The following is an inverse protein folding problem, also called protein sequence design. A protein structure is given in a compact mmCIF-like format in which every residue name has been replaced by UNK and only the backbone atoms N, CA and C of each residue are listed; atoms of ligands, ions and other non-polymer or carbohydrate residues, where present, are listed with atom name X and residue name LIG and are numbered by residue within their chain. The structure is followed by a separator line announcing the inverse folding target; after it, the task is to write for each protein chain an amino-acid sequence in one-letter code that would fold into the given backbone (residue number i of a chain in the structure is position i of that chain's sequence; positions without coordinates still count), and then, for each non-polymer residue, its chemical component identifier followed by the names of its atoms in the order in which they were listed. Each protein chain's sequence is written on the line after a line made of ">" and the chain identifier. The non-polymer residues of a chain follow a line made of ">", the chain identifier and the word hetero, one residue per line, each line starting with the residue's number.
data_IF_873738456025
#
_entry.id   IF_873738456025
#
_cell.length_a   1.000
_cell.length_b   1.000
_cell.length_c   1.000
_cell.angle_alpha   90.00
_cell.angle_beta   90.00
_cell.angle_gamma   90.00
#
_symmetry.space_group_name_H-M   'P 1'
#
loop_
_entity.id
_entity.type
_entity.pdbx_description
1 polymer ?
#
# COMPACT_ATOMS: atom_id res chain seq x y z
N UNK A 1 7.33 20.48 11.58
CA UNK A 1 6.66 21.02 10.73
C UNK A 1 4.92 20.16 10.82
N UNK A 2 4.21 20.10 11.90
CA UNK A 2 2.51 19.69 11.58
C UNK A 2 2.48 19.61 10.17
N UNK A 3 1.95 18.17 9.53
CA UNK A 3 1.59 17.99 8.44
C UNK A 3 0.27 18.56 8.02
N UNK A 4 -0.32 18.72 9.02
CA UNK A 4 -1.86 19.45 8.50
C UNK A 4 -1.61 20.91 8.14
N UNK A 5 -0.42 21.41 8.94
CA UNK A 5 0.01 23.03 8.73
C UNK A 5 0.17 23.44 7.50
N UNK A 6 1.10 22.38 6.94
CA UNK A 6 1.52 22.10 5.63
C UNK A 6 0.73 22.20 4.19
N UNK A 7 -0.17 20.74 4.31
CA UNK A 7 -1.11 21.44 3.74
C UNK A 7 -2.20 21.67 3.66
N UNK A 8 -2.54 22.48 4.82
CA UNK A 8 -3.44 24.14 4.72
C UNK A 8 -2.63 25.01 3.99
N UNK A 9 -1.52 25.33 3.96
CA UNK A 9 -0.56 26.49 2.50
C UNK A 9 -0.68 26.15 1.99
N UNK A 10 -0.55 24.78 1.18
CA UNK A 10 -1.11 24.29 -0.07
C UNK A 10 -2.28 24.09 -0.55
N UNK A 11 -3.07 24.37 -0.11
CA UNK A 11 -4.45 24.87 0.13
C UNK A 11 -5.02 25.86 -0.15
N UNK A 12 -4.36 26.82 0.21
CA UNK A 12 -4.36 28.40 0.32
C UNK A 12 -3.93 28.64 -1.05
N UNK A 13 -2.33 28.36 -0.97
CA UNK A 13 -1.82 28.84 -2.25
C UNK A 13 -2.27 28.03 -3.59
N UNK A 14 -2.78 27.24 -3.70
CA UNK A 14 -3.59 26.79 -5.09
C UNK A 14 -5.11 26.99 -5.41
N UNK A 15 -5.60 27.69 -4.33
CA UNK A 15 -6.98 28.78 -4.23
C UNK A 15 -6.62 29.55 -4.53
N UNK A 16 -5.72 30.38 -3.99
CA UNK A 16 -4.88 32.14 -4.61
C UNK A 16 -4.63 31.92 -6.11
N UNK A 17 -3.86 30.45 -6.32
CA UNK A 17 -3.54 30.58 -7.39
C UNK A 17 -4.90 30.18 -8.64
N UNK A 18 -5.94 29.44 -8.39
CA UNK A 18 -7.17 29.54 -9.12
C UNK A 18 -7.58 30.82 -9.31
N UNK A 19 -7.51 32.10 -8.25
CA UNK A 19 -8.34 32.98 -8.16
C UNK A 19 -7.37 33.94 -8.88
N UNK A 20 -6.34 33.65 -9.32
CA UNK A 20 -5.35 35.01 -10.21
C UNK A 20 -5.56 34.17 -11.54
N UNK A 21 -5.59 33.00 -12.19
CA UNK A 21 -5.81 32.15 -13.21
C UNK A 21 -7.50 32.80 -13.79
N UNK A 22 -8.17 32.70 -12.80
CA UNK A 22 -9.83 32.99 -13.99
C UNK A 22 -9.60 34.76 -13.67
N UNK A 23 -8.91 35.53 -12.80
CA UNK A 23 -8.94 36.97 -12.69
C UNK A 23 -8.13 37.32 -14.76
N UNK A 24 -7.37 36.32 -14.42
CA UNK A 24 -6.62 36.68 -16.08
C UNK A 24 -7.38 36.08 -17.01
N UNK A 25 -8.17 34.82 -17.22
CA UNK A 25 -8.79 34.31 -18.03
C UNK A 25 -10.24 35.64 -18.64
N UNK A 26 -10.45 36.03 -17.14
CA UNK A 26 -11.65 37.12 -17.74
C UNK A 26 -11.30 38.49 -18.32
N UNK A 27 -9.59 38.77 -18.02
CA UNK A 27 -9.20 40.13 -18.46
C UNK A 27 -8.88 39.09 -20.39
N UNK A 28 -8.23 38.10 -20.71
CA UNK A 28 -7.97 38.13 -22.02
C UNK A 28 -9.36 37.55 -22.72
N UNK A 29 -10.51 37.27 -22.01
CA UNK A 29 -12.07 37.31 -22.52
C UNK A 29 -12.17 38.30 -23.00
N UNK A 30 -12.08 39.62 -22.22
CA UNK A 30 -12.86 40.97 -22.15
C UNK A 30 -11.87 41.54 -23.24
N UNK A 31 -10.88 41.36 -23.80
CA UNK A 31 -10.17 41.19 -24.89
C UNK A 31 -10.90 41.54 -26.05
N UNK A 32 -11.80 40.47 -26.10
CA UNK A 32 -12.93 40.15 -27.45
C UNK A 32 -14.27 40.28 -26.91
N UNK A 33 -14.88 40.27 -26.30
CA UNK A 33 -16.21 40.57 -25.52
C UNK A 33 -15.81 41.74 -24.48
N UNK A 34 -15.93 42.71 -24.50
CA UNK A 34 -16.26 43.71 -23.87
C UNK A 34 -17.19 44.12 -22.57
N UNK A 35 -18.48 43.26 -22.89
CA UNK A 35 -19.25 43.18 -21.93
C UNK A 35 -19.16 41.56 -21.41
N UNK A 36 -17.89 40.78 -21.44
CA UNK A 36 -17.59 39.38 -20.33
C UNK A 36 -18.76 39.73 -18.80
N UNK A 37 -19.21 38.65 -19.19
CA UNK A 37 -20.36 38.27 -17.89
C UNK A 37 -20.17 36.39 -17.48
N UNK A 38 -20.53 35.78 -16.14
CA UNK A 38 -20.12 34.77 -15.83
C UNK A 38 -20.86 33.77 -16.84
N UNK A 39 -21.79 34.41 -17.65
CA UNK A 39 -22.51 33.06 -18.49
C UNK A 39 -21.89 33.31 -19.71
N UNK A 40 -21.02 34.30 -20.43
CA UNK A 40 -19.78 34.20 -21.12
C UNK A 40 -18.85 33.59 -20.81
N UNK A 41 -18.60 33.82 -19.66
CA UNK A 41 -17.02 32.75 -18.83
C UNK A 41 -17.62 31.32 -18.67
N UNK A 42 -18.72 30.66 -18.56
CA UNK A 42 -19.26 29.75 -18.74
C UNK A 42 -19.66 28.93 -20.14
N UNK A 43 -19.59 30.06 -21.25
CA UNK A 43 -19.71 29.89 -22.71
C UNK A 43 -18.25 29.45 -23.34
N UNK A 44 -17.44 30.01 -22.79
CA UNK A 44 -16.21 29.91 -23.24
C UNK A 44 -15.32 28.22 -23.65
N UNK A 45 -15.83 27.12 -23.05
CA UNK A 45 -15.59 26.45 -23.05
C UNK A 45 -14.37 25.69 -22.73
N UNK A 46 -13.79 25.84 -21.54
CA UNK A 46 -12.67 25.67 -20.54
C UNK A 46 -13.52 25.34 -19.33
N UNK A 47 -13.73 23.77 -19.24
CA UNK A 47 -13.86 23.37 -17.86
C UNK A 47 -13.83 24.06 -16.48
N UNK A 48 -12.40 24.24 -16.20
CA UNK A 48 -11.58 24.88 -14.83
C UNK A 48 -13.25 25.73 -14.41
N UNK A 49 -13.47 26.72 -15.52
CA UNK A 49 -14.79 27.88 -15.06
C UNK A 49 -15.77 26.98 -14.10
N UNK A 50 -15.93 25.71 -14.34
CA UNK A 50 -16.86 25.45 -13.45
C UNK A 50 -16.82 25.20 -11.62
N UNK A 51 -15.27 25.50 -11.68
CA UNK A 51 -15.00 25.55 -10.06
C UNK A 51 -15.11 26.58 -9.52
N UNK A 52 -15.93 28.00 -10.11
CA UNK A 52 -16.14 29.54 -9.70
C UNK A 52 -17.36 29.37 -9.93
N UNK A 53 -18.25 28.66 -10.80
CA UNK A 53 -19.87 29.29 -11.54
C UNK A 53 -20.77 27.57 -11.81
N UNK A 54 -21.51 28.17 -11.97
CA UNK A 54 -22.48 26.78 -12.16
C UNK A 54 -23.75 27.30 -12.79
N UNK A 55 -24.52 26.76 -13.16
CA UNK A 55 -26.13 26.67 -14.53
C UNK A 55 -26.59 27.42 -13.18
N UNK A 56 -27.63 28.77 -13.55
CA UNK A 56 -28.71 29.05 -12.76
C UNK A 56 -29.78 28.00 -12.63
N UNK A 57 -30.22 27.50 -11.66
CA UNK A 57 -31.30 27.03 -11.61
C UNK A 57 -32.70 26.99 -11.92
N UNK A 58 -32.86 28.39 -11.65
CA UNK A 58 -34.35 29.02 -12.34
C UNK A 58 -33.80 29.14 -13.63
N UNK A 59 -32.71 29.34 -14.06
CA UNK A 59 -32.53 30.23 -16.21
C UNK A 59 -31.34 28.81 -16.06
N UNK A 60 -31.25 27.86 -16.83
CA UNK A 60 -29.90 27.25 -17.19
C UNK A 60 -29.03 27.86 -18.32
N UNK A 61 -29.50 28.78 -18.70
CA UNK A 61 -28.78 29.59 -19.91
C UNK A 61 -27.92 30.58 -19.48
N UNK A 62 -28.20 30.81 -18.24
CA UNK A 62 -27.33 32.11 -17.51
C UNK A 62 -26.17 31.65 -16.45
N UNK A 63 -25.75 31.82 -16.19
CA UNK A 63 -24.26 31.20 -14.80
C UNK A 63 -24.80 31.88 -13.87
N UNK A 64 -24.85 31.25 -12.21
CA UNK A 64 -24.72 31.92 -11.39
C UNK A 64 -23.15 31.69 -10.58
N UNK A 65 -22.47 32.21 -9.57
CA UNK A 65 -21.41 32.21 -8.95
C UNK A 65 -21.97 31.11 -8.00
N UNK A 66 -20.63 30.04 -7.45
CA UNK A 66 -21.27 28.89 -6.89
C UNK A 66 -21.25 29.63 -5.55
N UNK A 67 -21.65 28.67 -4.61
CA UNK A 67 -22.00 29.06 -2.90
C UNK A 67 -20.72 29.37 -2.54
N UNK A 68 -21.23 30.37 -1.88
CA UNK A 68 -19.55 31.44 -1.11
C UNK A 68 -18.42 31.90 -1.90
N UNK A 69 -18.96 32.39 -3.30
CA UNK A 69 -17.87 32.86 -4.06
C UNK A 69 -18.42 33.92 -4.35
N UNK A 70 -17.82 35.40 -4.43
CA UNK A 70 -18.18 36.41 -4.56
C UNK A 70 -17.54 37.27 -5.84
N UNK A 71 -18.07 37.87 -6.58
CA UNK A 71 -17.57 38.17 -7.76
C UNK A 71 -17.83 39.82 -7.56
N UNK A 72 -16.73 40.53 -8.27
CA UNK A 72 -16.80 42.02 -8.27
C UNK A 72 -17.72 42.10 -9.73
N UNK A 73 -18.35 43.19 -9.98
CA UNK A 73 -18.95 43.79 -10.85
C UNK A 73 -18.64 43.42 -12.54
N UNK A 74 -17.30 43.54 -12.70
CA UNK A 74 -16.57 43.36 -13.45
C UNK A 74 -16.33 42.04 -14.03
N UNK A 75 -17.00 41.05 -13.06
CA UNK A 75 -16.26 39.17 -13.13
C UNK A 75 -15.48 39.28 -12.66
N UNK A 76 -14.43 39.91 -12.16
CA UNK A 76 -12.76 39.66 -11.86
C UNK A 76 -13.40 39.05 -10.08
N UNK A 77 -12.59 37.70 -9.25
CA UNK A 77 -12.76 37.80 -8.40
C UNK A 77 -11.65 38.08 -7.24
N UNK A 78 -12.35 38.99 -6.05
CA UNK A 78 -11.13 39.28 -5.26
C UNK A 78 -10.65 38.35 -4.47
N UNK A 79 -9.23 38.16 -4.14
CA UNK A 79 -8.94 37.50 -3.19
C UNK A 79 -9.23 37.63 -1.55
N UNK A 80 -10.64 37.60 -1.49
CA UNK A 80 -10.85 38.05 0.13
C UNK A 80 -11.14 36.49 0.30
N UNK A 81 -10.58 36.66 2.38
CA UNK A 81 -10.58 35.12 2.74
C UNK A 81 -11.37 34.22 2.38
N UNK A 82 -13.20 34.84 2.36
CA UNK A 82 -14.32 33.77 2.12
C UNK A 82 -13.76 33.33 0.64
N UNK A 83 -13.27 33.79 -0.48
CA UNK A 83 -13.58 33.53 -1.86
C UNK A 83 -12.39 32.06 -1.87
N UNK A 84 -11.06 32.97 -1.04
CA UNK A 84 -9.97 31.94 -0.99
C UNK A 84 -10.77 30.68 -0.21
N UNK A 85 -11.42 30.35 0.68
CA UNK A 85 -11.76 29.11 1.34
C UNK A 85 -12.79 28.56 0.17
N UNK A 86 -13.38 28.92 -0.39
CA UNK A 86 -14.39 29.02 -1.39
C UNK A 86 -13.70 27.91 -2.45
N UNK A 87 -12.76 28.37 -3.29
CA UNK A 87 -12.08 28.01 -3.86
C UNK A 87 -10.99 26.53 -3.66
N UNK A 88 -10.06 26.74 -2.11
CA UNK A 88 -10.03 25.49 -1.64
C UNK A 88 -10.67 24.15 -1.61
N UNK A 89 -12.59 24.72 -1.77
CA UNK A 89 -13.10 23.82 -1.63
C UNK A 89 -13.77 23.33 -3.04
N UNK A 90 -13.80 24.10 -4.16
CA UNK A 90 -14.55 23.79 -5.09
C UNK A 90 -13.28 22.85 -6.22
N UNK A 91 -11.64 22.92 -5.94
CA UNK A 91 -10.24 22.87 -6.40
C UNK A 91 -9.62 21.77 -5.77
N UNK A 92 -9.07 22.42 -4.45
CA UNK A 92 -8.17 21.37 -3.30
C UNK A 92 -8.94 20.12 -3.17
N UNK A 93 -10.14 20.64 -2.32
CA UNK A 93 -11.12 19.43 -1.61
C UNK A 93 -11.44 18.48 -2.29
N UNK A 94 -11.38 18.48 -4.13
CA UNK A 94 -11.81 17.54 -4.84
C UNK A 94 -11.57 16.46 -4.62
N UNK A 95 -12.48 15.41 -4.83
CA UNK A 95 -12.33 13.92 -4.54
C UNK A 95 -11.53 13.49 -6.10
N UNK A 96 -11.12 12.05 -5.41
CA UNK A 96 -9.95 11.32 -6.58
C UNK A 96 -11.23 11.00 -7.84
N UNK A 97 -10.76 10.50 -8.89
CA UNK A 97 -11.76 10.70 -10.48
C UNK A 97 -12.20 9.40 -9.93
N UNK A 98 -13.73 8.74 -10.38
CA UNK A 98 -14.02 7.74 -9.90
C UNK A 98 -14.49 7.42 -7.89
N UNK A 99 -14.36 8.17 -7.57
CA UNK A 99 -15.09 8.16 -6.42
C UNK A 99 -16.42 8.15 -6.57
N UNK A 100 -16.98 6.78 -5.79
CA UNK A 100 -18.61 6.59 -5.71
C UNK A 100 -19.10 7.36 -5.51
N UNK A 101 -20.57 7.75 -6.22
CA UNK A 101 -21.48 9.33 -4.93
C UNK A 101 -20.82 10.04 -5.97
N UNK A 102 -20.16 10.91 -6.54
CA UNK A 102 -19.16 12.16 -6.62
C UNK A 102 -19.52 12.33 -8.04
N UNK A 103 -19.89 13.33 -8.34
CA UNK A 103 -20.34 13.63 -9.92
C UNK A 103 -18.39 13.73 -10.41
N UNK A 104 -18.77 13.94 -11.66
CA UNK A 104 -17.02 13.97 -12.51
C UNK A 104 -16.25 15.28 -12.26
N UNK A 105 -17.51 16.95 -12.28
CA UNK A 105 -17.21 17.62 -12.23
C UNK A 105 -16.48 18.36 -10.56
N UNK A 106 -16.85 17.30 -9.64
CA UNK A 106 -16.58 17.17 -8.17
C UNK A 106 -15.24 16.46 -7.98
N UNK A 107 -14.63 15.96 -9.35
CA UNK A 107 -13.50 14.98 -8.80
C UNK A 107 -12.08 15.29 -9.46
N UNK A 108 -11.24 14.86 -9.12
CA UNK A 108 -10.00 15.38 -10.30
C UNK A 108 -8.60 14.18 -9.99
N UNK A 109 -8.21 13.94 -10.96
CA UNK A 109 -7.41 12.90 -11.64
C UNK A 109 -6.33 13.47 -11.81
N UNK A 110 -5.86 13.28 -10.54
CA UNK A 110 -3.85 14.09 -10.45
C UNK A 110 -2.97 12.70 -9.84
N UNK A 111 -1.58 13.21 -10.02
CA UNK A 111 -0.61 12.26 -9.40
C UNK A 111 0.07 11.53 -10.57
N UNK A 112 0.93 10.13 -10.30
CA UNK A 112 1.30 9.40 -11.47
C UNK A 112 0.67 8.59 -12.15
N UNK A 113 -0.29 7.89 -11.49
CA UNK A 113 -1.55 7.65 -12.14
C UNK A 113 -2.54 8.16 -12.42
N UNK A 114 -3.03 9.00 -11.94
CA UNK A 114 -4.36 9.83 -12.65
C UNK A 114 -5.23 9.53 -12.19
N UNK A 115 -5.15 8.64 -10.59
CA UNK A 115 -6.03 8.39 -9.62
C UNK A 115 -6.58 8.66 -8.54
N UNK A 116 -5.43 10.30 -7.88
CA UNK A 116 -5.42 10.64 -6.68
C UNK A 116 -6.40 12.04 -6.74
N UNK A 117 -6.20 12.47 -5.86
CA UNK A 117 -6.46 14.26 -5.39
C UNK A 117 -5.24 15.30 -4.70
N UNK A 118 -5.58 16.26 -4.87
CA UNK A 118 -4.96 17.51 -4.18
C UNK A 118 -4.16 17.37 -3.03
N UNK A 119 -5.30 16.72 -1.83
CA UNK A 119 -4.84 16.09 -0.72
C UNK A 119 -3.94 15.13 -0.87
N UNK A 120 -4.05 14.10 -1.43
CA UNK A 120 -3.09 13.16 -1.13
C UNK A 120 -1.95 13.63 -2.24
N UNK A 121 -1.71 14.07 -3.26
CA UNK A 121 -0.60 14.75 -3.82
C UNK A 121 0.64 15.34 -2.88
N UNK A 122 -0.05 16.68 -2.19
CA UNK A 122 0.63 17.42 -1.28
C UNK A 122 1.13 16.48 -0.11
N UNK A 123 -0.04 15.75 0.31
CA UNK A 123 0.16 14.92 1.20
C UNK A 123 1.38 14.00 1.42
N UNK A 124 1.94 13.46 -0.16
CA UNK A 124 2.76 12.51 0.37
C UNK A 124 4.16 13.25 0.85
N UNK A 125 4.43 14.63 -0.11
CA UNK A 125 5.70 15.30 0.31
C UNK A 125 5.50 15.79 1.80
N UNK A 126 4.69 15.83 2.57
CA UNK A 126 4.39 16.28 3.71
C UNK A 126 4.88 15.64 4.23
N UNK A 127 4.18 14.06 4.30
CA UNK A 127 4.38 13.18 5.28
C UNK A 127 5.97 12.19 5.17
N UNK A 128 6.34 12.40 3.81
CA UNK A 128 8.31 12.62 3.35
C UNK A 128 8.61 13.25 3.84
N UNK A 129 8.44 14.66 4.33
CA UNK A 129 9.49 15.56 5.07
C UNK A 129 8.97 15.36 6.53
N UNK A 130 8.27 14.86 6.97
CA UNK A 130 7.87 14.52 8.44
C UNK A 130 8.67 13.48 8.82
N UNK A 131 8.77 12.07 8.07
CA UNK A 131 9.33 11.24 8.24
C UNK A 131 10.75 11.30 8.24
N UNK A 132 11.56 12.18 7.56
CA UNK A 132 13.03 12.49 7.55
C UNK A 132 13.00 13.44 9.20
N UNK A 133 12.01 14.50 9.36
CA UNK A 133 12.61 14.92 10.28
C UNK A 133 12.48 13.99 11.36
N UNK A 134 11.65 13.28 11.74
CA UNK A 134 11.45 11.90 12.68
C UNK A 134 12.87 11.18 12.78
N UNK A 135 13.47 11.09 11.70
CA UNK A 135 14.24 10.15 11.43
C UNK A 135 15.74 10.45 11.87
N UNK A 136 15.51 12.07 11.97
CA UNK A 136 17.03 12.60 11.96
C UNK A 136 16.43 13.71 13.22
N UNK A 137 15.81 13.72 13.91
CA UNK A 137 15.90 14.39 14.98
C UNK A 137 15.04 13.55 16.44
N UNK A 138 14.26 12.76 16.14
CA UNK A 138 13.46 11.93 17.36
C UNK A 138 14.57 11.01 17.76
N UNK A 139 14.13 11.41 19.31
CA UNK A 139 14.78 10.22 20.16
C UNK A 139 14.35 9.73 21.39
N UNK A 140 14.22 9.15 22.00
CA UNK A 140 13.33 8.25 23.03
C UNK A 140 13.39 9.40 24.09
N UNK A 141 12.68 9.56 25.33
CA UNK A 141 11.94 10.24 26.13
C UNK A 141 11.75 8.64 27.34
N UNK A 142 12.40 8.93 28.02
CA UNK A 142 12.41 7.81 29.59
C UNK A 142 11.88 6.49 29.06
N UNK A 143 12.69 6.59 28.01
CA UNK A 143 12.92 4.75 27.29
C UNK A 143 11.32 4.27 26.71
N UNK A 144 10.76 5.19 25.76
CA UNK A 144 9.88 5.45 24.93
C UNK A 144 9.89 6.04 23.63
N UNK A 145 10.62 5.27 22.46
CA UNK A 145 10.57 5.57 21.36
C UNK A 145 9.60 6.66 20.87
N UNK A 146 9.91 7.19 20.45
CA UNK A 146 8.88 8.12 19.37
C UNK A 146 8.29 7.84 18.28
N UNK A 147 6.54 8.13 17.70
CA UNK A 147 6.08 7.27 17.13
C UNK A 147 4.89 8.17 16.33
N UNK A 148 4.89 8.28 14.99
CA UNK A 148 4.32 8.90 14.42
C UNK A 148 2.57 8.72 14.20
N UNK A 149 2.07 9.72 14.56
CA UNK A 149 0.97 9.77 14.73
C UNK A 149 -0.24 10.98 13.46
N UNK A 150 -0.67 10.22 13.23
CA UNK A 150 -1.66 10.73 11.94
C UNK A 150 -3.11 10.13 12.00
N UNK A 151 -3.99 11.52 12.04
CA UNK A 151 -5.26 11.25 11.91
C UNK A 151 -5.99 11.69 10.01
N UNK A 152 -5.53 9.94 9.69
CA UNK A 152 -5.84 10.33 8.26
C UNK A 152 -7.14 10.84 7.68
N UNK A 153 -8.09 10.02 8.63
CA UNK A 153 -9.74 10.68 8.15
C UNK A 153 -9.75 12.36 8.63
N UNK A 154 -9.17 12.93 9.28
CA UNK A 154 -9.37 14.04 9.49
C UNK A 154 -8.35 14.88 8.31
N UNK A 155 -7.08 14.43 8.18
CA UNK A 155 -6.46 14.76 6.99
C UNK A 155 -6.99 14.79 5.19
N UNK A 156 -7.80 13.52 5.74
CA UNK A 156 -8.45 12.71 4.14
C UNK A 156 -7.18 12.43 3.55
N UNK A 157 -6.52 11.77 4.02
CA UNK A 157 -5.36 10.88 3.69
C UNK A 157 -5.96 9.32 3.45
N UNK A 158 -5.39 8.79 2.18
CA UNK A 158 -5.32 7.06 1.52
C UNK A 158 -3.73 7.18 1.81
N UNK A 159 -3.47 6.35 2.90
CA UNK A 159 -2.06 5.53 2.61
C UNK A 159 -1.91 5.15 1.08
N UNK A 160 -2.92 4.15 0.34
CA UNK A 160 -2.42 3.80 -0.81
C UNK A 160 -2.37 5.21 -1.77
N UNK A 161 -3.05 6.43 -2.17
CA UNK A 161 -2.73 7.38 -2.51
C UNK A 161 -1.76 8.01 -2.12
N UNK A 162 -1.60 8.44 -1.02
CA UNK A 162 -0.28 9.04 -0.76
C UNK A 162 1.26 8.29 -1.45
N UNK A 163 1.39 6.79 -1.52
CA UNK A 163 2.03 5.90 -1.96
C UNK A 163 2.10 5.79 -3.06
N UNK A 164 0.85 5.80 -4.05
CA UNK A 164 0.82 6.25 -5.71
C UNK A 164 1.27 7.57 -6.05
N UNK A 165 1.46 8.79 -4.88
CA UNK A 165 2.00 9.84 -5.37
C UNK A 165 3.42 10.09 -4.99
N UNK A 166 4.18 9.14 -4.35
CA UNK A 166 5.38 8.80 -4.23
C UNK A 166 6.12 9.41 -2.86
N UNK A 167 5.92 8.53 -2.04
CA UNK A 167 6.38 8.66 -0.56
C UNK A 167 7.97 8.15 -0.84
N UNK A 168 8.67 9.63 -0.18
CA UNK A 168 10.42 9.23 0.11
C UNK A 168 10.75 8.87 1.75
N UNK A 169 11.55 8.02 1.90
CA UNK A 169 11.79 7.35 2.45
C UNK A 169 13.38 7.87 2.77
N UNK A 170 14.05 8.48 3.98
CA UNK A 170 16.02 8.37 4.08
C UNK A 170 16.42 7.71 3.39
N UNK A 171 17.53 7.80 2.84
CA UNK A 171 18.62 7.10 1.88
C UNK A 171 19.24 6.47 3.03
N UNK A 172 19.58 4.84 2.50
CA UNK A 172 19.83 4.03 3.79
C UNK A 172 18.69 3.17 4.31
N UNK A 173 17.60 3.59 4.06
CA UNK A 173 16.68 2.92 5.07
C UNK A 173 15.21 3.11 4.04
N UNK A 174 15.56 3.09 2.56
CA UNK A 174 14.76 2.64 1.81
C UNK A 174 13.92 1.35 1.61
N UNK A 175 14.40 0.45 1.86
CA UNK A 175 13.91 -0.70 2.27
C UNK A 175 13.08 -1.41 2.79
N UNK A 176 13.27 -0.28 4.56
CA UNK A 176 12.31 -0.60 5.74
C UNK A 176 11.10 0.81 5.71
N UNK A 177 9.92 0.02 5.18
CA UNK A 177 8.68 0.53 5.76
C UNK A 177 8.49 1.77 6.92
N UNK A 178 8.16 3.04 6.79
CA UNK A 178 8.37 3.71 8.07
C UNK A 178 6.89 3.71 9.06
N UNK A 179 6.81 3.01 9.90
CA UNK A 179 5.48 3.09 10.89
C UNK A 179 4.75 4.19 11.05
N UNK A 180 3.70 4.51 11.39
CA UNK A 180 2.48 5.26 12.05
C UNK A 180 1.54 4.57 12.42
N UNK A 181 0.78 5.97 13.19
CA UNK A 181 -0.33 5.49 14.00
C UNK A 181 -1.51 6.08 13.61
N UNK A 182 -2.81 5.51 12.83
CA UNK A 182 -3.49 6.32 12.34
C UNK A 182 -4.58 6.07 13.61
N UNK A 183 -4.86 7.60 14.26
CA UNK A 183 -5.73 7.95 15.24
C UNK A 183 -7.09 8.38 14.77
N UNK A 184 -7.44 8.41 13.37
CA UNK A 184 -8.60 8.10 13.33
C UNK A 184 -9.35 7.05 14.01
N UNK A 185 -8.88 6.30 14.39
CA UNK A 185 -9.76 4.96 14.56
C UNK A 185 -9.45 4.92 16.42
N UNK A 186 -9.95 3.61 17.15
CA UNK A 186 -10.12 3.45 18.51
C UNK A 186 -10.50 2.34 18.93
N UNK A 187 -9.21 1.64 19.26
CA UNK A 187 -7.78 2.01 19.39
C UNK A 187 -7.19 2.69 17.87
N UNK A 188 -6.03 3.02 18.15
CA UNK A 188 -5.55 3.59 16.93
C UNK A 188 -4.89 2.73 15.87
N UNK A 189 -5.20 2.44 15.01
CA UNK A 189 -4.47 1.29 14.01
C UNK A 189 -3.26 1.53 13.34
N UNK A 190 -2.05 0.58 13.38
CA UNK A 190 -1.03 0.81 12.92
C UNK A 190 -1.25 0.72 10.88
N UNK A 191 -0.31 1.47 10.51
CA UNK A 191 0.07 1.42 9.21
C UNK A 191 1.37 1.84 8.92
N UNK A 192 1.63 1.87 7.60
CA UNK A 192 3.17 1.58 7.01
C UNK A 192 3.39 2.32 5.57
N UNK A 193 4.10 3.45 5.81
CA UNK A 193 4.38 4.47 4.37
C UNK A 193 5.68 3.63 3.73
N UNK A 194 5.72 3.08 2.57
CA UNK A 194 6.76 2.59 2.08
C UNK A 194 7.54 3.49 1.23
N UNK A 195 8.13 3.11 0.66
CA UNK A 195 9.32 3.93 -0.65
C UNK A 195 8.85 4.19 -1.90
N UNK A 196 7.99 4.91 -2.15
CA UNK A 196 7.24 4.69 -3.38
C UNK A 196 7.66 5.76 -4.56
N UNK A 197 8.95 6.75 -4.01
CA UNK A 197 9.52 8.12 -4.59
C UNK A 197 9.34 7.70 -6.64
N UNK A 198 10.07 6.05 -6.61
CA UNK A 198 10.28 5.55 -7.89
C UNK A 198 9.17 4.82 -8.57
N UNK A 199 8.36 4.27 -7.14
CA UNK A 199 7.57 2.90 -8.10
C UNK A 199 5.94 3.25 -8.36
N UNK A 200 6.02 4.69 -7.33
CA UNK A 200 4.12 4.67 -7.54
C UNK A 200 3.42 3.86 -7.01
N UNK A 201 3.98 2.46 -6.56
CA UNK A 201 2.75 1.69 -6.34
C UNK A 201 3.11 1.49 -4.78
N UNK A 202 1.79 1.65 -4.17
CA UNK A 202 0.98 1.36 -2.88
C UNK A 202 1.43 -0.65 -2.65
N UNK A 203 1.91 -0.89 -1.69
CA UNK A 203 2.26 -2.62 -1.27
C UNK A 203 1.92 -2.44 0.02
N UNK A 204 0.63 -2.78 0.63
CA UNK A 204 0.33 -2.44 1.74
C UNK A 204 1.38 -3.88 2.21
N UNK A 205 2.09 -3.78 3.64
CA UNK A 205 2.20 -4.52 4.48
C UNK A 205 1.56 -4.58 5.75
N UNK A 206 1.32 -5.78 6.36
CA UNK A 206 0.65 -5.37 7.35
C UNK A 206 1.43 -5.29 8.89
N UNK A 207 1.91 -4.46 9.22
CA UNK A 207 3.31 -4.68 10.33
C UNK A 207 2.42 -5.26 11.94
N UNK A 208 2.96 -5.77 12.16
CA UNK A 208 2.96 -6.40 14.02
C UNK A 208 3.58 -5.34 15.14
N UNK A 209 3.42 -4.57 16.13
CA UNK A 209 4.62 -3.92 16.62
C UNK A 209 4.95 -4.76 18.02
N UNK A 210 6.16 -5.35 17.76
CA UNK A 210 6.77 -5.62 19.15
C UNK A 210 7.57 -4.62 19.39
N UNK A 211 7.61 -4.10 20.81
CA UNK A 211 8.49 -3.03 21.28
C UNK A 211 9.68 -3.69 21.35
N UNK A 212 10.62 -3.96 20.71
CA UNK A 212 11.86 -4.37 20.82
C UNK A 212 12.68 -3.14 21.34
N UNK A 213 13.15 -3.58 22.63
CA UNK A 213 14.39 -2.83 23.58
C UNK A 213 15.75 -3.83 22.67
N UNK A 214 16.35 -2.81 22.23
CA UNK A 214 18.28 -2.77 22.15
C UNK A 214 18.68 -3.99 21.36
N UNK A 215 18.99 -3.93 20.26
CA UNK A 215 20.19 -4.60 19.89
C UNK A 215 21.08 -3.92 18.42
N UNK A 216 22.41 -3.41 18.63
CA UNK A 216 23.31 -3.27 17.70
C UNK A 216 23.21 -3.92 16.01
N UNK A 217 23.57 -3.40 15.16
CA UNK A 217 24.07 -3.78 13.80
C UNK A 217 25.20 -4.65 13.92
N UNK A 218 24.96 -6.11 12.62
CA UNK A 218 26.13 -6.75 12.29
C UNK A 218 27.28 -7.00 12.37
N UNK A 219 27.98 -8.14 12.54
CA UNK A 219 28.44 -8.35 11.25
C UNK A 219 28.35 -9.80 10.85
N UNK A 220 28.63 -10.43 9.30
CA UNK A 220 28.30 -11.61 8.37
C UNK A 220 29.03 -12.78 9.32
N UNK A 221 28.25 -14.35 9.39
CA UNK A 221 28.50 -15.26 9.73
C UNK A 221 27.68 -16.37 9.83
N UNK A 222 27.36 -17.62 9.31
CA UNK A 222 26.78 -18.37 8.80
C UNK A 222 25.29 -19.14 9.36
N UNK A 223 24.71 -19.28 8.15
CA UNK A 223 23.08 -20.02 8.82
C UNK A 223 23.37 -21.10 9.09
N UNK A 224 22.71 -21.44 10.52
CA UNK A 224 21.86 -22.46 11.10
C UNK A 224 21.32 -23.55 10.62
N UNK A 225 21.46 -24.77 10.54
CA UNK A 225 21.15 -26.04 9.05
C UNK A 225 19.26 -26.33 9.62
N UNK A 226 18.41 -26.05 9.79
CA UNK A 226 17.17 -25.46 9.89
C UNK A 226 16.70 -24.68 8.72
N UNK A 227 17.56 -23.49 7.94
CA UNK A 227 17.68 -23.09 6.84
C UNK A 227 17.46 -23.44 5.32
N UNK A 228 18.12 -24.80 4.99
CA UNK A 228 18.53 -25.18 3.84
C UNK A 228 17.30 -25.68 3.04
N UNK A 229 15.89 -26.02 3.75
CA UNK A 229 14.89 -26.41 2.61
C UNK A 229 14.10 -24.84 2.69
N UNK A 230 14.18 -23.84 3.17
CA UNK A 230 13.60 -22.57 3.13
C UNK A 230 14.51 -21.63 2.19
N UNK A 231 15.92 -21.82 2.07
CA UNK A 231 16.84 -21.33 1.11
C UNK A 231 16.32 -21.91 -0.19
N UNK A 232 16.15 -23.07 -0.78
CA UNK A 232 16.02 -23.89 -1.79
C UNK A 232 14.57 -23.21 -1.99
N UNK A 233 13.43 -22.87 -1.31
CA UNK A 233 12.21 -22.37 -1.80
C UNK A 233 12.20 -21.11 -1.84
N UNK A 234 12.99 -20.07 -1.35
CA UNK A 234 13.77 -18.54 -1.81
C UNK A 234 14.35 -18.48 -2.88
N UNK A 235 15.39 -20.18 -3.49
CA UNK A 235 15.83 -20.08 -4.20
C UNK A 235 14.86 -20.05 -5.45
N UNK A 236 14.10 -21.19 -5.52
CA UNK A 236 12.76 -21.34 -6.19
C UNK A 236 11.86 -20.60 -6.32
N UNK A 237 11.29 -19.62 -5.90
CA UNK A 237 10.94 -18.59 -6.22
C UNK A 237 11.33 -17.15 -6.90
N UNK A 238 12.28 -17.20 -6.44
CA UNK A 238 13.68 -15.72 -6.81
C UNK A 238 13.49 -16.49 -8.40
N UNK A 239 13.78 -17.72 -9.17
CA UNK A 239 13.64 -17.80 -10.33
C UNK A 239 12.32 -17.97 -11.32
N UNK A 240 11.69 -18.16 -10.39
CA UNK A 240 10.28 -17.88 -10.74
C UNK A 240 9.17 -15.67 -10.82
N UNK A 241 10.16 -15.71 -9.88
CA UNK A 241 10.37 -14.05 -10.63
C UNK A 241 11.19 -13.04 -11.31
N UNK A 242 12.50 -13.89 -11.61
CA UNK A 242 13.11 -13.63 -12.90
C UNK A 242 12.38 -13.58 -14.40
N UNK A 243 11.65 -15.23 -14.45
CA UNK A 243 10.83 -15.80 -15.17
C UNK A 243 9.71 -14.69 -15.62
N UNK A 244 9.23 -14.07 -14.83
CA UNK A 244 8.53 -12.73 -14.74
C UNK A 244 9.12 -11.23 -15.16
N UNK A 245 9.96 -11.58 -15.15
CA UNK A 245 10.63 -10.20 -15.18
C UNK A 245 10.81 -9.55 -13.89
N UNK A 246 10.97 -9.92 -12.79
CA UNK A 246 10.73 -9.45 -11.46
C UNK A 246 11.86 -9.03 -10.55
N UNK A 247 11.99 -8.71 -9.42
CA UNK A 247 12.98 -8.96 -8.85
C UNK A 247 12.35 -9.16 -7.35
N UNK A 248 13.23 -9.78 -6.15
CA UNK A 248 12.57 -10.27 -4.79
C UNK A 248 11.93 -9.49 -4.02
N UNK A 249 10.56 -9.23 -3.85
CA UNK A 249 9.93 -8.65 -2.87
C UNK A 249 9.09 -9.07 -1.99
N UNK A 250 8.38 -8.57 -1.14
CA UNK A 250 7.66 -8.80 -0.37
C UNK A 250 6.79 -10.62 -0.91
N UNK A 251 5.84 -10.08 -2.28
CA UNK A 251 5.36 -11.45 -2.69
C UNK A 251 6.32 -12.94 -2.77
N UNK A 252 7.21 -12.25 -3.22
CA UNK A 252 8.62 -13.17 -3.01
C UNK A 252 8.52 -13.84 -1.34
N UNK A 253 8.66 -12.94 -0.52
CA UNK A 253 8.55 -13.70 0.82
C UNK A 253 7.48 -14.33 1.04
N UNK A 254 6.12 -13.95 0.97
CA UNK A 254 4.88 -14.19 1.08
C UNK A 254 4.81 -15.87 0.20
N UNK A 255 5.33 -16.07 -1.08
CA UNK A 255 5.10 -17.03 -1.90
C UNK A 255 6.22 -17.99 -0.90
N UNK A 256 7.25 -17.68 -0.34
CA UNK A 256 8.38 -18.42 0.20
C UNK A 256 7.93 -19.01 1.23
N UNK A 257 6.91 -18.40 2.13
CA UNK A 257 6.43 -18.43 3.28
C UNK A 257 5.03 -19.72 3.15
N UNK A 258 4.23 -18.83 2.50
CA UNK A 258 3.18 -20.04 2.06
C UNK A 258 3.67 -21.27 1.11
N UNK A 259 4.81 -21.66 0.71
CA UNK A 259 5.57 -22.74 0.20
C UNK A 259 6.08 -23.70 0.99
N UNK A 260 6.50 -22.86 2.10
CA UNK A 260 7.82 -23.37 3.39
C UNK A 260 6.62 -24.06 4.16
N UNK A 261 5.25 -23.58 4.43
CA UNK A 261 4.23 -24.09 5.00
C UNK A 261 3.73 -25.47 4.64
N UNK A 262 3.20 -25.65 2.95
CA UNK A 262 3.12 -26.98 1.70
C UNK A 262 4.29 -27.57 2.65
N UNK A 263 5.39 -27.10 2.64
CA UNK A 263 6.79 -28.53 2.68
C UNK A 263 6.42 -29.25 3.96
N UNK A 264 6.41 -28.02 4.56
CA UNK A 264 6.63 -28.69 6.34
C UNK A 264 4.86 -29.55 6.37
N UNK A 265 3.88 -29.37 6.18
CA UNK A 265 2.58 -29.66 6.35
C UNK A 265 2.88 -30.96 5.02
N UNK A 266 3.52 -31.25 4.39
CA UNK A 266 3.27 -32.20 2.85
C UNK A 266 4.90 -33.06 3.19
N UNK A 267 5.67 -32.67 4.22
CA UNK A 267 6.77 -33.55 4.50
C UNK A 267 7.97 -33.19 3.30
N UNK A 268 7.93 -32.67 2.75
CA UNK A 268 8.97 -31.79 1.96
C UNK A 268 10.14 -31.95 2.74
N UNK A 269 11.54 -32.42 2.14
CA UNK A 269 12.39 -32.04 2.97
C UNK A 269 13.47 -31.21 1.94
N UNK A 270 15.21 -30.88 2.93
CA UNK A 270 15.41 -30.75 2.33
C UNK A 270 16.78 -31.17 1.40
N UNK A 271 16.48 -32.62 1.38
CA UNK A 271 17.32 -33.47 0.47
C UNK A 271 16.31 -33.41 -0.94
N UNK A 272 15.22 -33.44 -0.56
CA UNK A 272 14.34 -33.32 -1.76
C UNK A 272 14.67 -32.32 -3.33
N UNK A 273 15.06 -33.03 -4.75
CA UNK A 273 14.74 -31.79 -5.76
C UNK A 273 13.35 -31.36 -5.68
N UNK A 274 13.66 -30.20 -5.38
CA UNK A 274 12.12 -28.95 -5.75
C UNK A 274 11.94 -28.58 -7.19
N UNK A 275 10.85 -28.88 -7.45
CA UNK A 275 10.27 -27.47 -8.17
C UNK A 275 9.28 -27.08 -8.54
N UNK A 276 9.01 -25.65 -9.06
CA UNK A 276 7.79 -24.62 -8.61
C UNK A 276 7.73 -24.29 -10.37
N UNK A 277 6.41 -23.76 -10.47
CA UNK A 277 5.85 -23.60 -11.19
C UNK A 277 4.47 -23.00 -10.83
N UNK A 278 4.18 -21.93 -12.37
CA UNK A 278 2.40 -21.37 -12.34
C UNK A 278 1.85 -21.85 -12.76
N UNK A 279 0.73 -22.57 -13.07
CA UNK A 279 -0.56 -23.38 -14.14
C UNK A 279 0.02 -22.06 -15.50
N UNK A 280 0.09 -22.91 -16.66
CA UNK A 280 -0.60 -22.15 -17.53
C UNK A 280 -1.78 -21.45 -18.27
N UNK A 281 -2.55 -21.07 -18.84
CA UNK A 281 -3.60 -20.37 -19.64
C UNK A 281 -4.97 -21.79 -19.68
N UNK A 282 -5.81 -21.95 -18.86
CA UNK A 282 -7.14 -22.63 -19.36
C UNK A 282 -8.56 -22.19 -19.85
N UNK A 283 -9.20 -23.11 -20.36
CA UNK A 283 -10.47 -22.10 -20.55
C UNK A 283 -11.24 -21.74 -18.81
N UNK A 284 -10.65 -22.23 -18.32
CA UNK A 284 -10.93 -21.97 -16.87
C UNK A 284 -10.36 -21.00 -15.53
N UNK A 285 -9.06 -20.89 -15.89
CA UNK A 285 -8.06 -20.33 -15.25
C UNK A 285 -7.17 -19.49 -16.06
N UNK A 286 -7.21 -18.30 -15.58
CA UNK A 286 -5.63 -17.41 -16.12
C UNK A 286 -4.39 -18.18 -15.76
N UNK A 287 -3.10 -17.49 -16.80
CA UNK A 287 -2.20 -18.12 -16.45
C UNK A 287 -1.70 -17.63 -15.37
N UNK A 288 -1.06 -18.17 -14.35
CA UNK A 288 -0.38 -17.90 -12.97
C UNK A 288 -1.17 -17.86 -11.65
N UNK A 289 -2.28 -17.71 -12.08
CA UNK A 289 -3.49 -18.43 -11.14
C UNK A 289 -3.07 -19.12 -9.72
N UNK A 290 -2.62 -20.14 -10.23
CA UNK A 290 -2.06 -21.32 -9.01
C UNK A 290 -0.82 -21.49 -9.05
N UNK A 291 -0.01 -21.73 -7.90
CA UNK A 291 1.07 -21.88 -7.89
C UNK A 291 1.30 -23.17 -7.42
N UNK A 292 2.20 -23.97 -7.90
CA UNK A 292 2.91 -25.46 -7.87
C UNK A 292 3.63 -25.92 -7.40
N UNK A 293 4.47 -26.41 -6.41
CA UNK A 293 5.50 -27.32 -5.98
C UNK A 293 5.22 -28.65 -6.09
N UNK A 294 6.53 -29.44 -6.74
CA UNK A 294 6.73 -30.81 -6.63
C UNK A 294 8.35 -31.18 -6.63
N UNK A 295 8.26 -32.70 -6.40
CA UNK A 295 9.21 -33.54 -6.28
C UNK A 295 9.92 -33.96 -8.11
N UNK A 296 10.62 -34.02 -8.06
CA UNK A 296 11.28 -34.44 -9.47
C UNK A 296 12.08 -35.28 -9.55
N UNK A 297 13.23 -35.27 -8.84
CA UNK A 297 13.80 -36.80 -8.54
C UNK A 297 13.82 -36.82 -7.32
N UNK A 298 13.53 -38.01 -6.67
CA UNK A 298 13.22 -38.48 -4.98
C UNK A 298 11.65 -38.71 -4.70
N UNK A 299 10.89 -39.13 -5.82
CA UNK A 299 9.27 -38.76 -5.26
C UNK A 299 8.97 -40.04 -4.35
N UNK A 300 8.25 -39.54 -3.40
CA UNK A 300 7.81 -40.57 -2.13
C UNK A 300 6.61 -41.59 -3.03
N UNK A 301 6.71 -42.67 -2.42
CA UNK A 301 5.88 -43.81 -2.97
C UNK A 301 4.26 -43.64 -3.04
N UNK A 302 4.15 -42.28 -2.07
CA UNK A 302 3.15 -41.72 -2.00
C UNK A 302 2.77 -40.51 -3.08
N UNK A 303 1.57 -41.00 -4.68
CA UNK A 303 1.41 -39.75 -5.33
C UNK A 303 1.28 -38.47 -5.02
N UNK A 304 -0.24 -38.45 -3.74
CA UNK A 304 -0.54 -37.07 -2.82
C UNK A 304 0.65 -36.45 -2.48
N UNK A 305 1.77 -37.17 -1.98
CA UNK A 305 2.97 -36.37 -1.31
C UNK A 305 3.61 -35.62 -1.88
N UNK A 306 3.85 -36.24 -3.36
CA UNK A 306 4.74 -35.53 -4.59
C UNK A 306 4.25 -34.59 -5.09
N UNK A 307 2.91 -33.68 -5.45
CA UNK A 307 3.21 -32.57 -5.19
C UNK A 307 1.67 -31.76 -4.42
N UNK A 308 1.91 -30.01 -4.59
CA UNK A 308 1.07 -29.66 -3.47
C UNK A 308 0.99 -28.18 -4.71
N UNK A 309 -0.23 -27.48 -4.18
CA UNK A 309 -0.34 -26.34 -5.25
C UNK A 309 -1.49 -25.98 -4.28
N UNK A 310 -1.67 -24.64 -4.42
CA UNK A 310 -2.25 -23.53 -3.71
C UNK A 310 -2.53 -22.24 -4.79
N UNK A 311 -3.70 -21.20 -4.55
CA UNK A 311 -4.03 -19.92 -5.34
C UNK A 311 -3.11 -19.13 -5.18
N UNK A 312 -2.38 -18.75 -5.80
CA UNK A 312 -1.60 -17.37 -6.06
C UNK A 312 -2.03 -16.45 -5.13
N UNK A 313 -3.29 -16.25 -5.26
CA UNK A 313 -3.70 -15.31 -4.06
C UNK A 313 -4.10 -15.95 -2.75
N UNK A 314 -3.94 -16.66 -2.57
CA UNK A 314 -4.14 -17.62 -1.44
C UNK A 314 -2.73 -17.59 -1.10
N UNK A 315 -1.45 -17.89 -1.75
CA UNK A 315 -0.45 -18.22 -0.96
C UNK A 315 0.17 -16.52 -0.84
N UNK A 316 -0.37 -15.05 -1.23
CA UNK A 316 -0.43 -13.82 -1.01
C UNK A 316 -0.62 -13.29 0.27
N UNK A 317 -2.31 -14.18 0.80
CA UNK A 317 -3.35 -13.85 1.71
C UNK A 317 -2.68 -13.46 3.19
N UNK A 318 -1.62 -14.38 3.16
CA UNK A 318 -1.10 -14.47 4.16
C UNK A 318 0.39 -13.75 4.36
N UNK A 319 0.60 -12.62 5.78
CA UNK A 319 1.89 -12.11 5.44
C UNK A 319 2.92 -13.48 5.78
N UNK A 320 4.25 -12.96 5.67
CA UNK A 320 5.61 -14.30 5.47
C UNK A 320 5.91 -14.35 6.98
N UNK A 321 5.82 -13.34 7.66
CA UNK A 321 5.76 -14.03 9.29
C UNK A 321 4.84 -14.73 9.85
N UNK A 322 3.58 -14.29 9.61
CA UNK A 322 2.43 -15.49 10.08
C UNK A 322 2.70 -16.67 9.55
N UNK A 323 2.85 -16.60 8.30
CA UNK A 323 2.88 -18.15 7.88
C UNK A 323 4.39 -19.07 8.36
N UNK A 324 5.24 -18.38 8.59
CA UNK A 324 6.49 -18.61 9.27
C UNK A 324 6.40 -19.09 10.75
N UNK A 325 5.13 -18.11 11.19
CA UNK A 325 4.50 -18.75 13.06
C UNK A 325 3.85 -20.08 12.23
N UNK A 326 2.97 -20.20 11.40
CA UNK A 326 2.24 -21.66 11.33
C UNK A 326 3.10 -22.73 10.66
N UNK A 327 4.46 -22.02 10.21
CA UNK A 327 5.46 -23.40 10.15
C UNK A 327 5.89 -23.64 10.87
N UNK A 328 6.34 -23.08 12.10
CA UNK A 328 6.93 -23.79 13.18
C UNK A 328 5.72 -24.14 14.14
N UNK A 329 4.57 -23.81 14.23
CA UNK A 329 3.64 -24.61 14.70
C UNK A 329 2.99 -26.36 14.20
N UNK A 330 3.74 -26.09 12.90
CA UNK A 330 3.50 -27.34 12.21
C UNK A 330 4.54 -28.45 12.38
N UNK A 331 5.79 -27.53 12.21
CA UNK A 331 7.16 -27.90 12.83
C UNK A 331 6.62 -28.78 14.26
N UNK A 332 6.48 -28.14 15.02
CA UNK A 332 6.40 -28.27 16.54
C UNK A 332 5.36 -29.86 16.32
N UNK A 333 4.39 -29.82 16.15
CA UNK A 333 3.27 -30.80 15.43
C UNK A 333 3.31 -31.90 15.71
N UNK A 334 4.51 -31.83 14.16
CA UNK A 334 4.91 -33.22 13.58
C UNK A 334 6.14 -33.95 14.60
N UNK A 335 6.81 -33.00 15.25
CA UNK A 335 8.07 -33.37 15.99
C UNK A 335 7.47 -34.04 16.95
N UNK A 336 5.89 -33.60 17.70
CA UNK A 336 5.48 -34.27 18.71
C UNK A 336 4.92 -35.64 18.44
N UNK A 337 4.03 -35.96 17.12
CA UNK A 337 3.77 -37.11 16.53
C UNK A 337 4.97 -37.94 16.50
N UNK A 338 5.72 -37.61 15.84
CA UNK A 338 7.20 -38.84 15.35
C UNK A 338 7.37 -38.92 16.74
N UNK A 339 7.68 -38.16 17.71
CA UNK A 339 7.80 -38.78 19.37
C UNK A 339 6.91 -39.24 20.08
N UNK A 340 5.68 -39.42 19.91
CA UNK A 340 4.48 -40.26 20.33
C UNK A 340 4.64 -42.12 19.27
N UNK A 341 4.97 -41.71 18.23
CA UNK A 341 4.90 -42.61 17.29
C UNK A 341 6.33 -43.67 17.45
N UNK A 342 7.22 -43.06 17.91
CA UNK A 342 8.50 -43.14 18.23
C UNK A 342 8.49 -44.60 19.52
N UNK A 343 7.61 -43.48 20.38
CA UNK A 343 7.50 -44.18 21.89
C UNK A 343 6.31 -45.21 21.97
N UNK A 344 5.29 -45.06 20.68
CA UNK A 344 4.74 -46.15 20.62
C UNK A 344 5.15 -47.57 20.13
N UNK A 345 5.67 -47.41 19.30
CA UNK A 345 6.94 -48.19 18.58
C UNK A 345 8.22 -48.93 19.64
N UNK A 346 8.26 -48.26 20.41
CA UNK A 346 9.36 -48.93 21.32
C UNK A 346 8.54 -50.01 22.44
N UNK A 347 7.26 -49.09 22.36
CA UNK A 347 6.64 -49.58 24.03
C UNK A 347 5.29 -50.75 22.76
N UNK A 348 5.75 -50.81 21.82
CA UNK A 348 4.77 -52.33 20.90
C UNK A 348 6.18 -53.27 20.96
N UNK A 349 7.54 -53.05 20.56
CA UNK A 349 8.76 -53.81 20.39
C UNK A 349 9.01 -54.70 22.01
N UNK A 350 8.70 -53.64 22.91
CA UNK A 350 8.93 -54.63 24.57
C UNK A 350 7.67 -55.35 24.87
N UNK A 351 6.59 -55.03 24.58
CA UNK A 351 5.46 -55.88 24.46
C UNK A 351 4.83 -56.71 23.30
N UNK A 352 6.18 -57.53 22.52
CA UNK A 352 6.37 -59.30 21.79
C UNK A 352 6.90 -59.33 22.61
N UNK A 353 6.35 -60.28 24.03
CA UNK A 353 7.30 -61.52 24.77
C UNK A 353 7.39 -62.73 23.83
N UNK A 354 8.80 -63.05 23.46
CA UNK A 354 9.31 -64.10 23.24
C UNK A 354 8.49 -65.50 23.53
N UNK A 355 7.43 -65.83 22.61
CA UNK A 355 7.02 -67.38 22.52
C UNK A 355 8.34 -68.34 22.50
N UNK A 356 9.08 -68.74 23.49
CA UNK A 356 10.07 -69.35 23.40
C UNK A 356 9.66 -71.04 24.02
N UNK A 357 9.72 -71.82 22.55
CA UNK A 357 9.77 -73.40 22.84
C UNK A 357 8.26 -73.62 22.48
#
# INVERSE_FOLDING_TARGET
>A
MPVETLLASNRQDEAKAQIAGWNALVDKVRQSNPAVDLTAMRSHGNGRVHDFIEANPSNPRQAQARPGITFNSDGSLPMTPQNVAAQGTYYFDKRPQGTQGIPANQTTGIGYHGDSDYTNYYGAGAVSRAIAIDNAYAHAVGNVAPQMHLDMQRLRFSEPLLEHNGITLPQGNTANPHPYWNTSTTPPTPGLFQHTQVSHQHISPTLVFTPQLGGVISPSEPSPPDNALLEKVRHGVNELDRQAGKSWDDNSERLSASLMLMAVEKGFKAEDDLKFGFNTPTDKLGGGEVLHMWRADHVSPDPAANRVHMTTQEALSVPAEQRFTQVEAAQQVKAEEIQRSQQQEVTQTQSTPGRSL
#
